data_IF_868626582667
#
_entry.id   IF_868626582667
#
_cell.length_a   1.000
_cell.length_b   1.000
_cell.length_c   1.000
_cell.angle_alpha   90.00
_cell.angle_beta   90.00
_cell.angle_gamma   90.00
#
_symmetry.space_group_name_H-M   'P 1'
#
loop_
_entity.id
_entity.type
_entity.pdbx_description
1 polymer ?
#
# COMPACT_ATOMS: atom_id res chain seq x y z
N UNK A 1 15.30 10.54 -6.18
CA UNK A 1 13.68 10.07 -6.21
C UNK A 1 13.56 11.07 -4.82
N UNK A 2 12.55 11.95 -5.29
CA UNK A 2 11.47 12.37 -4.11
C UNK A 2 11.57 11.45 -2.64
N UNK A 3 12.31 10.36 -2.26
CA UNK A 3 12.51 9.59 -1.25
C UNK A 3 12.56 9.79 0.01
N UNK A 4 12.37 9.05 1.05
CA UNK A 4 12.56 9.87 2.14
C UNK A 4 13.93 9.08 2.21
N UNK A 5 15.50 10.01 2.71
CA UNK A 5 16.10 9.41 2.65
C UNK A 5 16.64 8.41 4.17
N UNK A 6 17.17 7.15 4.15
CA UNK A 6 17.39 6.26 4.98
C UNK A 6 18.28 7.46 6.25
N UNK A 7 18.38 7.36 7.15
CA UNK A 7 17.83 6.34 8.22
C UNK A 7 16.34 6.65 8.88
N UNK A 8 15.85 7.83 8.25
CA UNK A 8 14.58 7.90 8.39
C UNK A 8 13.08 7.19 8.34
N UNK A 9 12.18 6.77 8.87
CA UNK A 9 11.42 5.08 8.66
C UNK A 9 10.55 6.02 7.67
N UNK A 10 10.15 5.26 6.23
CA UNK A 10 8.96 5.27 5.28
C UNK A 10 8.67 3.78 5.16
N UNK A 11 7.54 3.91 5.06
CA UNK A 11 7.31 2.22 4.63
C UNK A 11 7.56 1.55 3.39
N UNK A 12 8.29 2.18 2.32
CA UNK A 12 9.13 2.01 1.14
C UNK A 12 10.59 1.86 1.62
N UNK A 13 10.96 2.69 2.64
CA UNK A 13 12.50 2.31 2.91
C UNK A 13 12.50 1.30 3.99
N UNK A 14 11.74 1.00 4.58
CA UNK A 14 11.84 -0.64 5.37
C UNK A 14 11.43 -1.52 4.47
N UNK A 15 10.36 -1.67 3.52
CA UNK A 15 10.61 -2.50 2.68
C UNK A 15 12.22 -2.50 1.53
N UNK A 16 12.57 -1.29 1.32
CA UNK A 16 13.99 -1.67 0.67
C UNK A 16 15.09 -2.43 1.39
N UNK A 17 14.85 -2.04 2.73
CA UNK A 17 16.21 -2.82 3.72
C UNK A 17 15.49 -4.53 4.15
N UNK A 18 14.33 -4.93 4.08
CA UNK A 18 13.57 -5.77 4.24
C UNK A 18 14.35 -6.45 2.76
N UNK A 19 14.55 -5.90 1.63
CA UNK A 19 15.04 -6.88 0.36
C UNK A 19 15.87 -8.23 0.82
N UNK A 20 17.02 -7.83 2.09
CA UNK A 20 18.50 -8.95 2.47
C UNK A 20 17.19 -10.40 2.50
N UNK A 21 17.28 -11.18 1.62
CA UNK A 21 17.21 -12.43 1.58
C UNK A 21 17.43 -13.03 3.36
N UNK A 22 18.34 -12.55 4.05
CA UNK A 22 18.34 -12.61 5.53
C UNK A 22 17.29 -12.67 6.05
N UNK A 23 16.70 -11.40 6.29
CA UNK A 23 15.47 -10.55 6.87
C UNK A 23 14.17 -11.29 5.71
N UNK A 24 14.13 -11.79 4.66
CA UNK A 24 13.31 -12.15 4.01
C UNK A 24 13.05 -13.58 5.17
N UNK A 25 13.61 -14.46 4.97
CA UNK A 25 13.48 -16.08 5.79
C UNK A 25 13.98 -15.90 6.97
N UNK A 26 14.46 -15.10 8.06
CA UNK A 26 14.20 -14.78 9.61
C UNK A 26 13.82 -13.96 9.88
N UNK A 27 13.16 -13.18 9.26
CA UNK A 27 12.72 -11.68 9.92
C UNK A 27 10.96 -11.30 9.32
N UNK A 28 10.59 -11.98 9.16
CA UNK A 28 9.41 -11.90 8.16
C UNK A 28 8.47 -10.53 8.38
N UNK A 29 7.84 -10.25 10.16
CA UNK A 29 7.15 -9.22 10.50
C UNK A 29 7.95 -8.01 9.82
N UNK A 30 9.46 -7.96 8.98
CA UNK A 30 9.95 -6.78 9.05
C UNK A 30 9.34 -6.41 7.93
N UNK A 31 9.11 -6.74 6.64
CA UNK A 31 8.36 -6.11 5.37
C UNK A 31 6.90 -6.99 5.80
N UNK A 32 5.93 -7.53 6.37
CA UNK A 32 4.75 -7.73 6.53
C UNK A 32 3.89 -6.43 6.56
N UNK A 33 4.54 -5.92 7.65
CA UNK A 33 3.73 -4.69 8.52
C UNK A 33 3.88 -3.72 7.65
N UNK A 34 4.78 -3.02 6.80
CA UNK A 34 4.82 -2.48 5.86
C UNK A 34 4.36 -2.27 4.46
N UNK A 35 4.77 -3.72 4.03
CA UNK A 35 3.82 -4.21 3.09
C UNK A 35 2.36 -4.08 2.74
N UNK A 36 1.36 -4.75 4.70
CA UNK A 36 0.12 -4.87 4.48
C UNK A 36 -0.32 -3.33 4.74
N UNK A 37 -0.08 -2.81 5.05
CA UNK A 37 0.03 -1.06 5.33
C UNK A 37 -0.21 -0.96 3.54
N UNK A 38 0.89 -0.57 3.34
CA UNK A 38 0.49 -0.53 1.62
C UNK A 38 -0.47 -0.82 0.86
N UNK A 39 -1.11 -2.53 0.84
CA UNK A 39 -1.88 -3.10 0.48
C UNK A 39 -3.49 -2.93 1.04
N UNK A 40 -3.96 -2.33 2.56
CA UNK A 40 -4.31 -1.92 2.97
C UNK A 40 -4.77 -0.33 2.37
N UNK A 41 -4.05 0.43 2.28
CA UNK A 41 -4.00 1.63 1.59
C UNK A 41 -4.24 1.61 0.12
N UNK A 42 -3.78 0.80 -0.47
CA UNK A 42 -4.51 0.63 -2.41
C UNK A 42 -5.79 0.32 -2.15
N UNK A 43 -6.15 -0.52 -1.85
CA UNK A 43 -7.20 -1.14 -1.38
C UNK A 43 -8.39 -0.15 -0.91
N UNK A 44 -8.09 0.46 0.38
CA UNK A 44 -9.19 1.66 0.60
C UNK A 44 -9.45 2.66 -0.61
N UNK A 45 -7.68 3.44 -0.86
CA UNK A 45 -8.28 4.40 -2.43
C UNK A 45 -9.27 3.58 -3.63
N UNK A 46 -8.70 2.20 -4.28
CA UNK A 46 -9.81 1.53 -4.81
C UNK A 46 -10.78 1.79 -4.30
N UNK A 47 -11.06 1.17 -2.98
CA UNK A 47 -12.72 1.10 -2.72
C UNK A 47 -13.52 2.60 -2.77
N UNK A 48 -12.57 3.76 -2.24
CA UNK A 48 -12.79 4.69 -2.42
C UNK A 48 -13.51 5.35 -3.94
N UNK A 49 -12.50 4.91 -4.45
CA UNK A 49 -12.55 5.53 -6.03
C UNK A 49 -13.67 4.93 -7.01
N UNK A 50 -14.17 3.62 -6.44
CA UNK A 50 -14.98 3.11 -6.95
C UNK A 50 -16.16 2.63 -6.07
N UNK A 51 -16.12 3.30 -5.27
CA UNK A 51 -17.90 3.93 -4.66
C UNK A 51 -17.89 5.46 -4.70
N UNK A 52 -17.12 6.54 -5.28
CA UNK A 52 -17.63 7.39 -6.16
C UNK A 52 -17.58 7.38 -7.37
N UNK A 53 -16.91 6.42 -8.08
CA UNK A 53 -17.82 5.95 -9.74
C UNK A 53 -18.97 5.57 -9.52
N UNK A 54 -19.34 4.71 -8.82
CA UNK A 54 -20.66 3.96 -8.56
C UNK A 54 -21.74 5.18 -8.01
N UNK A 55 -21.55 5.87 -7.47
CA UNK A 55 -22.18 7.11 -6.93
C UNK A 55 -22.36 8.47 -7.92
N UNK A 56 -21.34 8.57 -8.66
CA UNK A 56 -21.87 9.57 -9.96
C UNK A 56 -21.45 9.15 -11.09
N UNK A 57 -21.85 7.85 -11.75
CA UNK A 57 -22.31 7.10 -12.92
C UNK A 57 -23.66 7.01 -12.46
N UNK A 58 -24.76 7.82 -13.54
CA UNK A 58 -26.04 8.22 -13.50
C UNK A 58 -27.07 6.94 -14.40
N UNK A 59 -25.88 5.99 -14.69
CA UNK A 59 -26.90 4.93 -15.34
C UNK A 59 -27.69 3.66 -14.77
N UNK A 60 -27.29 3.97 -13.57
CA UNK A 60 -28.35 3.71 -12.38
C UNK A 60 -29.96 3.51 -12.73
N UNK A 61 -30.42 4.37 -13.40
CA UNK A 61 -31.91 4.99 -13.30
C UNK A 61 -32.16 4.56 -14.37
N UNK A 62 -32.34 3.78 -15.43
CA UNK A 62 -32.55 3.82 -16.54
C UNK A 62 -33.26 2.32 -17.18
N UNK A 63 -34.36 1.82 -16.45
CA UNK A 63 -34.68 1.17 -16.51
C UNK A 63 -36.50 0.71 -15.45
#
# INVERSE_FOLDING_TARGET
>A
GLGIAPPEASWGNMLNLARSTVVLENYPWQWMFPGAALVLTVLAINFIGDGLRDAFDPRSDLN
#
